data_IF_315350085660
#
_entry.id   IF_315350085660
#
_cell.length_a   1.000
_cell.length_b   1.000
_cell.length_c   1.000
_cell.angle_alpha   90.00
_cell.angle_beta   90.00
_cell.angle_gamma   90.00
#
_symmetry.space_group_name_H-M   'P 1'
#
loop_
_entity.id
_entity.type
_entity.pdbx_description
1 polymer ?
#
# COMPACT_ATOMS: atom_id res chain seq x y z
N UNK A 1 13.69 28.07 -17.18
CA UNK A 1 12.55 28.15 -18.22
C UNK A 1 11.61 26.70 -17.84
N UNK A 2 10.76 26.98 -17.00
CA UNK A 2 10.22 25.55 -16.53
C UNK A 2 8.79 25.62 -17.64
N UNK A 3 8.75 24.38 -18.29
CA UNK A 3 7.80 23.88 -19.09
C UNK A 3 6.56 23.52 -18.24
N UNK A 4 5.80 24.54 -17.94
CA UNK A 4 4.04 24.57 -17.96
C UNK A 4 3.75 23.48 -19.13
N UNK A 5 3.62 21.86 -18.80
CA UNK A 5 2.93 21.27 -19.69
C UNK A 5 1.55 21.07 -19.04
N UNK A 6 1.02 22.36 -19.02
CA UNK A 6 -0.66 22.44 -18.45
C UNK A 6 -1.50 21.34 -19.45
N UNK A 7 -1.75 20.40 -18.49
CA UNK A 7 -3.00 19.86 -19.14
C UNK A 7 -3.28 18.98 -17.66
N UNK A 8 -4.30 18.86 -16.96
CA UNK A 8 -4.97 18.03 -16.23
C UNK A 8 -4.12 16.71 -16.00
N UNK A 9 -2.90 16.04 -16.00
CA UNK A 9 -3.07 14.95 -15.86
C UNK A 9 -2.60 14.59 -14.62
N UNK A 10 -2.86 13.88 -13.89
CA UNK A 10 -2.99 13.46 -12.65
C UNK A 10 -1.27 12.26 -12.88
N UNK A 11 0.10 13.13 -11.98
CA UNK A 11 0.86 12.32 -11.74
C UNK A 11 1.30 11.28 -10.39
N UNK A 12 0.71 10.13 -10.55
CA UNK A 12 1.17 9.57 -9.18
C UNK A 12 2.39 8.86 -9.08
N UNK A 13 3.19 8.36 -8.28
CA UNK A 13 4.12 7.72 -8.35
C UNK A 13 3.90 6.54 -7.33
N UNK A 14 4.62 5.43 -7.65
CA UNK A 14 4.31 3.99 -7.32
C UNK A 14 5.24 3.42 -7.26
N UNK A 15 5.85 2.70 -5.88
CA UNK A 15 7.06 1.95 -5.49
C UNK A 15 6.82 0.94 -6.21
N UNK A 16 8.30 0.55 -7.12
CA UNK A 16 8.10 -0.80 -7.76
C UNK A 16 8.76 -1.88 -6.78
N UNK A 17 8.19 -3.39 -7.14
CA UNK A 17 8.55 -4.20 -6.37
C UNK A 17 9.41 -5.47 -6.67
N UNK A 18 10.27 -5.41 -5.89
CA UNK A 18 11.27 -6.79 -5.96
C UNK A 18 11.14 -8.14 -6.45
N UNK A 19 11.44 -8.89 -6.98
CA UNK A 19 11.61 -9.95 -7.60
C UNK A 19 13.25 -10.38 -7.72
N UNK A 20 13.37 -11.75 -7.42
CA UNK A 20 14.88 -12.99 -8.10
C UNK A 20 13.99 -14.13 -8.82
N UNK A 21 14.17 -13.84 -10.24
CA UNK A 21 14.05 -14.49 -11.51
C UNK A 21 15.55 -15.05 -11.75
N UNK A 22 16.04 -16.65 -11.57
CA UNK A 22 16.76 -16.99 -11.94
C UNK A 22 18.28 -16.39 -11.29
N UNK A 23 18.20 -15.99 -10.57
CA UNK A 23 19.18 -15.95 -9.77
C UNK A 23 19.39 -13.41 -9.96
N UNK A 24 18.42 -13.22 -10.08
CA UNK A 24 18.80 -11.83 -10.82
C UNK A 24 17.99 -10.86 -10.40
N UNK A 25 17.79 -9.75 -10.02
CA UNK A 25 17.36 -8.94 -9.10
C UNK A 25 16.36 -7.95 -10.31
N UNK A 26 15.26 -7.92 -10.35
CA UNK A 26 14.10 -7.17 -10.83
C UNK A 26 12.78 -6.78 -10.15
N UNK A 27 13.00 -5.63 -10.56
CA UNK A 27 12.03 -3.88 -10.04
C UNK A 27 10.83 -4.14 -11.42
N UNK A 28 9.73 -4.15 -10.95
CA UNK A 28 8.70 -4.44 -11.51
C UNK A 28 7.24 -3.90 -10.81
N UNK A 29 6.37 -3.79 -11.93
CA UNK A 29 5.08 -3.23 -11.30
C UNK A 29 4.14 -3.70 -12.30
N UNK A 30 3.25 -4.37 -11.38
CA UNK A 30 1.83 -5.56 -11.92
C UNK A 30 1.26 -4.69 -13.48
N UNK A 31 1.15 -5.63 -13.93
CA UNK A 31 -0.51 -5.49 -15.18
C UNK A 31 -1.56 -4.38 -14.56
N UNK A 32 -2.23 -4.71 -13.50
CA UNK A 32 -3.42 -4.49 -12.87
C UNK A 32 -3.07 -3.30 -12.46
N UNK A 33 -1.96 -2.35 -12.21
CA UNK A 33 -1.50 -0.78 -11.87
C UNK A 33 -1.55 0.03 -13.49
N UNK A 34 -0.80 -1.06 -14.61
CA UNK A 34 -1.40 -0.30 -15.83
C UNK A 34 -2.43 0.08 -16.33
N UNK A 35 -3.60 -1.36 -16.12
CA UNK A 35 -4.66 -1.08 -16.49
C UNK A 35 -5.37 -0.26 -15.25
N UNK A 36 -4.88 0.13 -14.19
CA UNK A 36 -5.96 1.17 -13.34
C UNK A 36 -5.16 2.68 -13.55
N UNK A 37 -4.05 3.08 -13.90
CA UNK A 37 -3.78 4.17 -14.56
C UNK A 37 -4.32 4.33 -15.76
N UNK A 38 -4.44 3.65 -16.62
CA UNK A 38 -5.16 3.41 -18.43
C UNK A 38 -6.76 3.74 -17.59
N UNK A 39 -7.48 3.41 -16.73
CA UNK A 39 -8.79 3.35 -16.58
C UNK A 39 -9.10 5.15 -16.40
N UNK A 40 -8.51 5.62 -14.74
CA UNK A 40 -8.45 6.79 -14.39
C UNK A 40 -7.93 7.70 -14.90
N UNK A 41 -7.25 7.73 -16.59
CA UNK A 41 -6.34 8.55 -17.03
C UNK A 41 -5.41 9.32 -15.81
N UNK A 42 -4.54 8.75 -15.34
CA UNK A 42 -3.66 8.62 -14.55
C UNK A 42 -2.15 8.30 -15.23
N UNK A 43 -1.38 9.00 -15.27
CA UNK A 43 0.12 8.63 -15.25
C UNK A 43 1.14 8.12 -14.31
N UNK A 44 1.59 7.11 -14.15
CA UNK A 44 2.20 6.35 -13.17
C UNK A 44 3.65 6.74 -13.28
N UNK A 45 4.50 6.80 -12.27
CA UNK A 45 6.08 7.34 -12.10
C UNK A 45 6.53 6.21 -11.34
N UNK A 46 7.14 5.16 -11.91
CA UNK A 46 8.23 3.81 -11.04
C UNK A 46 9.08 4.98 -10.10
N UNK A 47 9.20 4.66 -9.15
CA UNK A 47 10.24 4.69 -7.93
C UNK A 47 10.88 3.33 -7.75
N UNK A 48 12.23 3.38 -8.41
CA UNK A 48 12.97 2.03 -8.35
C UNK A 48 13.90 2.52 -7.75
N UNK A 49 14.52 3.23 -7.16
CA UNK A 49 15.70 3.68 -6.58
C UNK A 49 15.88 5.42 -5.74
N UNK A 50 15.91 5.14 -3.99
CA UNK A 50 15.63 5.95 -2.88
C UNK A 50 16.06 7.33 -3.28
N UNK A 51 17.30 7.04 -4.35
CA UNK A 51 17.73 8.55 -4.42
C UNK A 51 17.16 9.36 -5.34
N UNK A 52 15.75 9.01 -6.18
CA UNK A 52 15.11 9.73 -7.03
C UNK A 52 13.90 10.18 -5.92
N UNK A 53 13.65 9.64 -4.94
CA UNK A 53 12.70 9.61 -4.13
C UNK A 53 12.15 11.30 -4.20
N UNK A 54 12.73 12.28 -3.79
CA UNK A 54 12.64 13.12 -3.20
C UNK A 54 11.97 13.73 -4.50
N UNK A 55 12.89 13.87 -5.86
CA UNK A 55 12.50 14.33 -6.79
C UNK A 55 10.99 14.09 -7.28
N UNK A 56 10.62 12.87 -7.03
CA UNK A 56 9.78 12.34 -8.15
C UNK A 56 8.65 12.64 -7.03
N UNK A 57 8.69 12.62 -5.88
CA UNK A 57 7.70 13.16 -4.71
C UNK A 57 7.21 14.79 -4.40
N UNK A 58 8.23 15.33 -5.42
CA UNK A 58 8.01 17.09 -5.82
C UNK A 58 6.97 16.98 -7.21
N UNK A 59 7.54 15.95 -8.04
CA UNK A 59 6.41 16.03 -9.42
C UNK A 59 5.00 15.68 -9.06
N UNK A 60 4.78 14.26 -8.41
CA UNK A 60 3.82 13.59 -7.92
C UNK A 60 2.65 14.04 -7.29
N UNK A 61 1.28 13.87 -7.46
CA UNK A 61 0.60 14.46 -6.21
C UNK A 61 0.15 13.30 -5.86
N UNK A 62 0.44 12.20 -6.07
CA UNK A 62 0.18 11.01 -4.89
C UNK A 62 1.02 9.62 -4.88
N UNK A 63 1.01 8.97 -3.64
CA UNK A 63 1.86 7.56 -3.90
C UNK A 63 1.22 6.61 -4.14
N UNK A 64 1.42 5.55 -4.21
CA UNK A 64 0.95 4.25 -4.02
C UNK A 64 2.15 3.32 -4.12
N UNK A 65 1.61 2.41 -2.59
CA UNK A 65 2.91 1.62 -2.45
C UNK A 65 2.05 0.05 -2.57
N UNK A 66 2.32 -0.66 -3.80
CA UNK A 66 2.19 -1.99 -3.72
C UNK A 66 2.25 -3.23 -2.55
N UNK A 67 1.25 -3.66 -2.80
CA UNK A 67 1.70 -5.22 -2.14
C UNK A 67 2.69 -5.92 -3.01
N UNK A 68 3.42 -6.80 -2.28
CA UNK A 68 4.86 -7.74 -2.43
C UNK A 68 4.52 -8.75 -1.74
N UNK A 69 5.39 -9.66 -2.61
CA UNK A 69 5.78 -11.28 -2.24
C UNK A 69 6.94 -11.23 -1.29
N UNK A 70 7.09 -10.18 -0.77
CA UNK A 70 8.48 -10.14 0.28
C UNK A 70 8.02 -9.60 1.47
N UNK A 71 8.09 -10.74 2.34
CA UNK A 71 7.79 -10.08 3.83
C UNK A 71 8.88 -9.24 4.74
N UNK A 72 8.08 -8.05 5.64
CA UNK A 72 9.01 -7.28 5.87
C UNK A 72 9.96 -7.70 7.11
N UNK A 73 11.08 -7.33 7.20
CA UNK A 73 11.88 -8.01 7.83
C UNK A 73 11.59 -7.60 9.29
N UNK A 74 11.92 -8.69 10.57
CA UNK A 74 11.48 -8.68 11.48
C UNK A 74 11.68 -7.32 12.29
N UNK A 75 13.10 -7.73 12.36
CA UNK A 75 14.12 -6.19 12.81
C UNK A 75 13.24 -4.90 12.91
N UNK A 76 12.76 -4.13 11.56
CA UNK A 76 12.12 -2.74 11.42
C UNK A 76 11.38 -2.76 12.48
N UNK A 77 10.23 -3.68 12.90
CA UNK A 77 9.35 -3.72 13.62
C UNK A 77 10.02 -4.23 15.28
N UNK A 78 11.24 -4.40 15.79
CA UNK A 78 12.12 -4.86 16.66
C UNK A 78 11.47 -5.97 17.38
N UNK A 79 10.87 -7.08 16.53
CA UNK A 79 10.75 -8.21 16.90
C UNK A 79 12.15 -9.41 16.08
N UNK A 80 11.72 -10.37 16.41
CA UNK A 80 12.73 -11.63 16.19
C UNK A 80 12.03 -12.34 14.87
N UNK A 81 12.53 -12.70 13.87
CA UNK A 81 12.32 -13.89 13.07
C UNK A 81 11.72 -15.33 13.50
N UNK A 82 10.31 -15.36 13.28
CA UNK A 82 10.06 -17.15 13.45
C UNK A 82 10.62 -17.83 12.81
N UNK A 83 10.41 -17.32 11.34
CA UNK A 83 11.05 -18.38 10.01
C UNK A 83 12.27 -17.83 9.85
N UNK A 84 12.81 -19.01 8.93
CA UNK A 84 14.17 -18.57 7.94
C UNK A 84 13.66 -18.02 7.04
N UNK A 85 13.44 -16.21 6.64
CA UNK A 85 12.86 -16.08 5.64
C UNK A 85 13.73 -15.41 4.73
N UNK A 86 14.32 -15.14 3.53
CA UNK A 86 15.37 -13.99 3.07
C UNK A 86 14.49 -12.87 3.10
N UNK A 87 15.05 -11.94 3.74
CA UNK A 87 14.40 -10.56 3.85
C UNK A 87 15.03 -9.77 2.27
N UNK A 88 14.24 -9.10 1.88
CA UNK A 88 14.62 -8.34 0.61
C UNK A 88 14.77 -6.82 1.60
N UNK A 89 15.70 -6.31 1.84
CA UNK A 89 15.68 -4.75 2.65
C UNK A 89 15.37 -4.14 1.84
N UNK A 90 16.14 -3.94 1.06
CA UNK A 90 15.81 -2.57 -0.51
C UNK A 90 14.48 -2.74 -0.44
N UNK A 91 13.40 -3.54 -0.63
CA UNK A 91 12.31 -2.99 -1.28
C UNK A 91 11.30 -2.05 0.18
N UNK A 92 11.71 -2.67 1.18
CA UNK A 92 11.10 -1.72 3.01
C UNK A 92 11.99 -0.80 2.75
N UNK A 93 13.02 -0.25 2.63
CA UNK A 93 13.79 0.76 2.54
C UNK A 93 13.75 1.53 1.42
N UNK A 94 12.96 1.54 0.26
CA UNK A 94 12.61 2.02 -0.76
C UNK A 94 11.03 2.82 -0.22
N UNK A 95 10.43 1.75 0.25
CA UNK A 95 9.20 2.29 0.76
C UNK A 95 8.84 3.22 1.97
N UNK A 96 10.21 2.69 2.94
CA UNK A 96 9.88 4.30 4.17
C UNK A 96 10.86 5.31 3.51
N UNK A 97 11.68 5.08 2.12
CA UNK A 97 12.07 6.47 2.13
C UNK A 97 10.79 7.31 1.22
N UNK A 98 10.13 6.57 0.26
CA UNK A 98 8.85 7.23 -0.47
C UNK A 98 7.81 7.59 0.77
N UNK A 99 7.58 6.88 1.92
CA UNK A 99 6.99 7.04 2.98
C UNK A 99 6.87 8.54 3.60
N UNK A 100 8.35 8.58 4.03
CA UNK A 100 9.07 9.92 4.19
C UNK A 100 8.61 11.27 3.25
N UNK A 101 9.06 10.75 2.19
CA UNK A 101 9.28 12.49 1.67
C UNK A 101 7.81 12.59 1.26
N UNK A 102 6.29 11.83 0.44
CA UNK A 102 5.62 12.06 0.21
C UNK A 102 4.66 13.03 1.48
N UNK A 103 4.77 11.83 2.56
CA UNK A 103 4.03 12.02 3.86
C UNK A 103 4.95 13.74 4.60
N UNK A 104 5.80 14.23 4.44
CA UNK A 104 6.22 15.13 4.52
C UNK A 104 5.90 16.34 3.78
N UNK A 105 5.16 16.27 2.79
CA UNK A 105 4.58 17.07 1.95
C UNK A 105 3.34 17.28 1.86
N UNK A 106 2.41 16.32 2.57
CA UNK A 106 1.12 16.15 2.89
C UNK A 106 0.35 15.58 1.77
N UNK A 107 0.78 14.47 1.23
CA UNK A 107 0.45 14.16 -0.19
C UNK A 107 -0.05 12.98 0.16
N UNK A 108 -1.44 12.30 -0.58
CA UNK A 108 -1.87 10.97 -0.28
C UNK A 108 -1.04 10.21 -0.47
N UNK A 109 -1.64 9.22 0.55
CA UNK A 109 -0.67 7.63 -0.41
C UNK A 109 -1.50 6.60 0.61
N UNK A 110 -1.74 5.51 -1.04
CA UNK A 110 -2.28 4.66 -0.34
C UNK A 110 -1.48 2.99 -0.48
N UNK A 111 -2.23 2.34 0.87
CA UNK A 111 -0.90 0.89 0.97
C UNK A 111 -1.68 0.06 0.76
N UNK A 112 -1.14 -1.40 -0.32
CA UNK A 112 -1.89 -2.51 -0.57
C UNK A 112 -1.08 -3.38 0.06
N UNK A 113 -1.38 -4.02 0.77
CA UNK A 113 -1.25 -5.86 1.48
C UNK A 113 -0.10 -5.28 1.91
N UNK A 114 0.95 -5.43 1.87
CA UNK A 114 2.38 -5.03 1.88
C UNK A 114 2.95 -3.90 2.16
N UNK A 115 2.13 -3.04 1.41
CA UNK A 115 2.21 -1.49 1.37
C UNK A 115 1.45 -1.19 2.77
N UNK A 116 0.38 -1.61 2.74
CA UNK A 116 -0.62 -1.11 4.27
C UNK A 116 0.45 -1.52 5.15
N UNK A 117 1.15 -2.65 5.13
CA UNK A 117 1.97 -3.20 6.34
C UNK A 117 3.37 -2.80 6.50
N UNK A 118 3.87 -2.21 5.39
CA UNK A 118 5.00 -1.19 4.98
C UNK A 118 4.88 0.88 5.92
N UNK A 119 3.68 0.68 5.83
CA UNK A 119 2.50 2.21 6.38
C UNK A 119 2.58 1.92 7.73
N UNK A 120 1.75 0.71 8.40
CA UNK A 120 2.03 0.61 9.70
C UNK A 120 3.55 0.49 10.58
N UNK A 121 4.70 -0.21 9.89
CA UNK A 121 5.77 -0.21 10.05
C UNK A 121 6.53 1.08 10.48
N UNK A 122 6.38 1.56 9.09
CA UNK A 122 6.87 3.11 9.18
C UNK A 122 6.34 4.11 10.72
N UNK A 123 5.44 3.66 10.63
CA UNK A 123 5.02 4.52 12.25
C UNK A 123 4.61 4.12 13.10
N UNK A 124 5.50 2.77 13.57
CA UNK A 124 5.96 2.02 14.93
C UNK A 124 4.59 1.11 14.78
N UNK A 125 4.03 0.80 14.32
CA UNK A 125 3.15 -0.04 14.56
C UNK A 125 4.09 -2.13 14.41
N UNK A 126 3.58 -3.22 14.41
CA UNK A 126 3.83 -4.05 14.13
C UNK A 126 3.11 -5.45 13.86
N UNK A 127 3.84 -6.52 13.17
CA UNK A 127 2.85 -7.51 12.21
C UNK A 127 2.79 -8.60 13.31
N UNK A 128 1.79 -9.81 12.52
CA UNK A 128 1.81 -11.13 12.56
C UNK A 128 3.16 -11.44 11.84
N UNK A 129 3.72 -12.39 12.14
CA UNK A 129 4.89 -12.91 10.75
C UNK A 129 3.97 -14.15 10.08
N UNK A 130 3.02 -14.22 10.68
CA UNK A 130 2.29 -15.76 9.77
C UNK A 130 0.81 -16.07 10.33
N UNK A 131 0.07 -15.71 9.79
CA UNK A 131 -1.69 -15.73 10.07
C UNK A 131 -2.49 -17.22 9.38
N UNK A 132 -3.33 -17.99 9.77
CA UNK A 132 -4.65 -18.63 8.73
C UNK A 132 -5.26 -18.34 8.19
N UNK A 133 -5.13 -18.79 7.33
CA UNK A 133 -6.65 -18.35 5.99
C UNK A 133 -7.03 -17.50 5.13
N UNK A 134 -5.89 -16.72 5.39
CA UNK A 134 -6.06 -15.09 4.48
C UNK A 134 -5.03 -15.51 3.13
N UNK A 135 -3.94 -16.81 2.91
CA UNK A 135 -3.84 -16.83 1.30
C UNK A 135 -4.79 -17.48 0.59
N UNK A 136 -4.62 -16.65 -0.98
CA UNK A 136 -5.43 -17.37 -1.64
C UNK A 136 -6.79 -17.40 -1.79
N UNK A 137 -7.62 -16.73 -0.80
CA UNK A 137 -9.11 -16.76 -0.39
C UNK A 137 -9.80 -15.89 -0.58
N UNK A 138 -11.06 -15.76 -0.57
CA UNK A 138 -12.01 -14.49 -0.34
C UNK A 138 -12.67 -14.60 0.88
N UNK A 139 -13.17 -13.34 1.79
CA UNK A 139 -13.89 -13.07 2.58
C UNK A 139 -14.35 -11.77 2.64
N UNK A 140 -15.50 -12.12 3.51
CA UNK A 140 -16.12 -10.46 4.08
C UNK A 140 -15.32 -9.98 5.06
N UNK A 141 -15.45 -8.46 5.11
CA UNK A 141 -14.81 -7.75 5.89
C UNK A 141 -15.74 -6.86 6.05
N UNK A 142 -15.51 -6.44 7.97
CA UNK A 142 -16.78 -5.36 8.47
C UNK A 142 -16.11 -3.95 8.50
N UNK A 143 -17.18 -3.24 7.70
CA UNK A 143 -16.22 -1.49 7.45
C UNK A 143 -16.98 -0.98 8.79
N UNK A 144 -15.76 0.22 9.34
CA UNK A 144 -16.06 0.63 10.77
C UNK A 144 -16.99 1.78 10.22
N UNK A 145 -17.87 2.27 10.98
CA UNK A 145 -18.41 3.80 10.83
C UNK A 145 -17.67 4.35 10.99
N UNK A 146 -17.76 6.18 10.30
CA UNK A 146 -17.10 7.18 10.35
C UNK A 146 -15.71 7.13 9.63
N UNK A 147 -15.54 5.97 8.75
CA UNK A 147 -14.33 6.19 7.80
C UNK A 147 -14.19 6.42 7.05
N UNK A 148 -13.20 6.45 5.97
CA UNK A 148 -13.43 6.97 4.44
C UNK A 148 -14.28 5.63 4.09
N UNK A 149 -13.47 4.70 4.20
CA UNK A 149 -14.02 3.15 3.72
C UNK A 149 -15.85 3.02 3.98
N UNK A 150 -16.62 4.02 5.12
CA UNK A 150 -18.02 4.01 5.21
C UNK A 150 -17.97 4.51 4.16
N UNK A 151 -17.87 5.92 3.92
CA UNK A 151 -18.15 6.58 3.58
C UNK A 151 -18.07 6.35 1.92
N UNK A 152 -17.25 5.53 1.62
CA UNK A 152 -17.03 4.95 0.02
C UNK A 152 -17.96 3.93 -0.33
N UNK A 153 -17.73 2.67 0.57
CA UNK A 153 -18.74 1.72 0.31
C UNK A 153 -20.13 1.38 0.66
N UNK A 154 -20.35 2.30 1.68
CA UNK A 154 -21.82 2.52 1.69
C UNK A 154 -22.46 1.54 2.55
N UNK A 155 -21.84 0.53 2.85
CA UNK A 155 -22.32 -0.92 3.35
C UNK A 155 -21.47 -1.35 4.37
N UNK A 156 -21.94 -2.38 5.37
CA UNK A 156 -21.55 -2.37 6.74
C UNK A 156 -20.55 -3.61 6.45
N UNK A 157 -20.30 -4.62 5.23
CA UNK A 157 -19.70 -5.54 4.78
C UNK A 157 -19.65 -5.55 3.36
N UNK A 158 -18.42 -6.64 3.58
CA UNK A 158 -17.97 -6.35 1.69
C UNK A 158 -17.28 -7.56 1.74
N UNK A 159 -17.57 -7.92 0.70
CA UNK A 159 -16.57 -8.92 0.32
C UNK A 159 -15.20 -8.89 -0.40
N UNK A 160 -14.02 -8.92 -0.01
CA UNK A 160 -12.97 -8.99 -0.56
C UNK A 160 -12.23 -10.15 -0.94
N UNK A 161 -10.81 -10.13 -1.67
CA UNK A 161 -9.56 -10.58 -2.01
C UNK A 161 -8.96 -10.70 -0.64
N UNK A 162 -8.15 -11.87 -0.65
CA UNK A 162 -6.87 -12.26 0.13
C UNK A 162 -5.92 -12.96 -0.02
N UNK A 163 -4.54 -12.33 -0.62
CA UNK A 163 -3.31 -13.20 -0.91
C UNK A 163 -2.46 -12.73 0.14
N UNK A 164 -2.80 -13.02 1.38
CA UNK A 164 -1.18 -12.69 2.41
C UNK A 164 -1.38 -13.46 3.46
N UNK A 165 -0.07 -13.53 4.44
CA UNK A 165 0.32 -14.32 5.35
C UNK A 165 0.77 -13.74 6.61
N UNK A 166 0.97 -12.32 6.11
CA UNK A 166 1.56 -11.68 7.30
C UNK A 166 -0.09 -10.48 7.36
N UNK A 167 -0.17 -10.07 8.56
CA UNK A 167 -0.89 -9.07 9.30
C UNK A 167 -0.81 -7.79 10.05
N UNK A 168 -1.35 -7.19 10.31
CA UNK A 168 -1.15 -5.91 11.47
C UNK A 168 -1.39 -6.72 12.53
N UNK A 169 -0.76 -6.37 13.74
CA UNK A 169 -0.90 -6.96 15.04
C UNK A 169 -0.69 -6.15 15.96
N UNK A 170 -0.33 -4.91 15.89
CA UNK A 170 -0.34 -3.56 16.91
C UNK A 170 -0.39 -2.25 15.70
N UNK A 171 -1.54 -1.63 15.56
CA UNK A 171 -1.88 -0.43 14.51
C UNK A 171 -1.30 0.91 15.46
N UNK A 172 0.09 1.57 14.55
CA UNK A 172 0.34 2.43 14.63
C UNK A 172 -0.13 3.83 15.03
N UNK A 173 -0.07 4.58 15.87
CA UNK A 173 -0.91 5.66 16.63
C UNK A 173 -1.60 6.77 15.94
N UNK A 174 -1.15 6.58 14.89
CA UNK A 174 -1.20 7.50 13.31
C UNK A 174 -2.59 7.34 12.60
N UNK A 175 -2.99 6.01 12.96
CA UNK A 175 -4.01 5.22 12.77
C UNK A 175 -5.21 5.26 12.82
N UNK A 176 -6.41 5.16 12.38
CA UNK A 176 -7.62 4.56 12.84
C UNK A 176 -7.73 2.86 11.84
N UNK A 177 -8.34 2.24 12.68
CA UNK A 177 -9.11 1.11 11.89
C UNK A 177 -10.00 1.01 11.01
N UNK A 178 -10.41 0.96 9.61
CA UNK A 178 -11.01 1.14 9.22
C UNK A 178 -12.05 0.21 8.45
N UNK A 179 -11.38 -1.37 8.51
CA UNK A 179 -11.95 -2.32 8.38
C UNK A 179 -11.25 -3.63 8.85
N UNK A 180 -12.39 -4.54 9.47
CA UNK A 180 -12.14 -5.86 9.86
C UNK A 180 -12.31 -7.11 9.21
N UNK A 181 -11.59 -7.78 9.45
CA UNK A 181 -11.91 -9.41 9.40
C UNK A 181 -13.17 -10.28 10.09
N UNK A 182 -13.79 -11.16 10.01
CA UNK A 182 -14.34 -11.88 11.21
C UNK A 182 -13.83 -12.78 11.80
N UNK A 183 -12.32 -13.01 11.98
CA UNK A 183 -11.40 -13.26 12.68
C UNK A 183 -10.44 -12.43 13.45
N UNK A 184 -11.17 -11.39 13.26
CA UNK A 184 -10.04 -9.65 14.06
C UNK A 184 -9.36 -9.33 13.29
N UNK A 185 -8.74 -9.90 12.05
CA UNK A 185 -7.47 -9.29 11.64
C UNK A 185 -7.87 -7.63 10.79
N UNK A 186 -6.97 -7.15 11.16
CA UNK A 186 -6.99 -5.70 10.53
C UNK A 186 -6.98 -5.97 9.04
N UNK A 187 -8.13 -5.38 8.42
CA UNK A 187 -7.99 -5.19 6.62
C UNK A 187 -7.79 -4.15 5.77
N UNK A 188 -8.05 -2.84 6.79
CA UNK A 188 -7.90 -1.72 6.31
C UNK A 188 -7.43 -0.94 7.71
N UNK A 189 -6.30 0.79 7.30
CA UNK A 189 -6.37 1.26 8.10
C UNK A 189 -6.20 2.72 7.36
N UNK A 190 -6.50 4.13 7.89
CA UNK A 190 -6.72 4.96 7.71
C UNK A 190 -5.87 6.03 8.37
N UNK A 191 -5.53 7.27 8.06
CA UNK A 191 -5.71 8.91 8.72
C UNK A 191 -5.90 9.88 7.55
N UNK A 192 -5.88 10.82 7.48
CA UNK A 192 -6.57 12.11 6.64
C UNK A 192 -5.85 12.22 5.70
N UNK A 193 -4.84 11.42 5.12
CA UNK A 193 -3.68 11.55 3.86
C UNK A 193 -3.26 10.00 3.45
N UNK A 194 -3.77 9.30 4.42
CA UNK A 194 -3.17 7.49 4.23
C UNK A 194 -4.15 6.80 4.29
N UNK A 195 -4.24 5.79 3.53
CA UNK A 195 -5.57 4.56 3.13
C UNK A 195 -4.63 3.69 2.83
N UNK A 196 -4.85 2.40 3.91
CA UNK A 196 -4.04 1.60 3.81
C UNK A 196 -5.07 0.06 3.78
N UNK A 197 -4.59 -0.79 2.42
CA UNK A 197 -6.16 -1.79 2.46
C UNK A 197 -5.16 -3.11 2.21
N UNK A 198 -5.09 -3.56 3.07
CA UNK A 198 -4.99 -5.52 3.18
C UNK A 198 -5.26 -6.53 1.60
N UNK A 199 -6.31 -5.95 1.17
CA UNK A 199 -6.82 -6.62 0.02
C UNK A 199 -6.45 -6.44 -1.44
N UNK A 200 -6.32 -6.51 -2.31
CA UNK A 200 -6.12 -6.10 -3.67
C UNK A 200 -7.50 -5.53 -4.28
N UNK A 201 -7.79 -3.97 -4.12
CA UNK A 201 -8.53 -3.63 -4.98
C UNK A 201 -8.62 -3.20 -6.58
N UNK A 202 -6.93 -2.88 -6.94
CA UNK A 202 -6.61 -3.24 -8.04
C UNK A 202 -6.46 -4.77 -8.75
N UNK A 203 -6.62 -5.91 -8.31
CA UNK A 203 -7.16 -6.66 -9.10
C UNK A 203 -8.75 -6.99 -8.72
N UNK A 204 -9.56 -6.57 -8.18
CA UNK A 204 -10.96 -6.82 -8.18
C UNK A 204 -11.47 -5.34 -8.83
N UNK A 205 -10.78 -5.16 -9.66
CA UNK A 205 -10.98 -4.10 -10.91
C UNK A 205 -11.67 -2.48 -10.19
N UNK A 206 -11.80 -2.40 -8.53
CA UNK A 206 -12.78 -1.50 -7.96
C UNK A 206 -11.05 -0.57 -7.86
N UNK A 207 -11.36 0.18 -9.31
CA UNK A 207 -10.36 1.39 -9.37
C UNK A 207 -10.55 2.79 -8.56
N UNK A 208 -12.16 2.83 -8.37
CA UNK A 208 -13.24 4.26 -8.12
C UNK A 208 -12.26 4.38 -6.80
N UNK A 209 -11.87 3.26 -5.85
CA UNK A 209 -11.56 3.77 -4.31
C UNK A 209 -10.64 4.32 -4.68
N UNK A 210 -9.37 4.50 -5.40
CA UNK A 210 -8.23 4.67 -6.03
C UNK A 210 -8.29 6.50 -5.99
N UNK A 211 -9.19 6.43 -7.15
CA UNK A 211 -10.14 7.89 -7.65
C UNK A 211 -10.36 9.18 -6.53
N UNK A 212 -11.09 8.08 -5.99
CA UNK A 212 -11.94 8.73 -4.30
C UNK A 212 -11.37 9.50 -3.28
N UNK A 213 -10.11 8.47 -3.09
CA UNK A 213 -9.49 8.99 -2.35
C UNK A 213 -8.08 9.89 -2.24
N UNK A 214 -7.79 9.61 -3.24
CA UNK A 214 -6.36 10.78 -4.15
C UNK A 214 -7.02 11.77 -4.58
N UNK A 215 -8.57 12.04 -5.57
CA UNK A 215 -9.17 13.35 -5.69
C UNK A 215 -9.41 13.91 -4.61
N UNK A 216 -9.76 13.39 -3.67
CA UNK A 216 -10.42 14.68 -2.35
C UNK A 216 -9.42 15.20 -1.75
#
# INVERSE_FOLDING_TARGET
MVYNIVGDVMLVAICARLEIKNGKKRWFITDYFKKLACHLNWTLIPIVSSKDVQKISELCHALIIPGSGNDINPKYYKEKPIFKNQYYDEEYKLDKAAIKAFFGQNKKIIGICGGMQSLNVYFGGTLFQDIDNHNNTFHPIKIINSTFLSSYYKKKTVKVNSFHHEAIKNIASNFQISAISNDNIIEAIESENILGLQYHPEVLKDYNIFKHFIEK
#
